data_IF_462623870040
#
_entry.id   IF_462623870040
#
_cell.length_a   1.000
_cell.length_b   1.000
_cell.length_c   1.000
_cell.angle_alpha   90.00
_cell.angle_beta   90.00
_cell.angle_gamma   90.00
#
_symmetry.space_group_name_H-M   'P 1'
#
loop_
_entity.id
_entity.type
_entity.pdbx_description
1 polymer ?
#
# COMPACT_ATOMS: atom_id res chain seq x y z
N UNK A 1 52.50 -8.77 -48.93
CA UNK A 1 52.99 -7.86 -48.66
C UNK A 1 51.61 -6.71 -49.61
N UNK A 2 51.62 -5.80 -48.50
CA UNK A 2 50.48 -5.10 -48.46
C UNK A 2 49.03 -5.76 -47.31
N UNK A 3 48.24 -5.19 -46.39
CA UNK A 3 48.49 -4.31 -46.05
C UNK A 3 47.32 -4.85 -44.50
N UNK A 4 47.56 -4.38 -43.22
CA UNK A 4 46.55 -3.87 -41.90
C UNK A 4 45.38 -4.76 -41.94
N UNK A 5 45.14 -5.36 -40.50
CA UNK A 5 44.42 -4.75 -39.07
C UNK A 5 44.63 -5.16 -37.90
N UNK A 6 45.14 -4.52 -37.46
CA UNK A 6 44.19 -4.41 -35.72
C UNK A 6 44.24 -5.68 -34.75
N UNK A 7 45.23 -5.70 -33.69
CA UNK A 7 44.57 -6.21 -32.28
C UNK A 7 45.69 -5.06 -31.14
N UNK A 8 45.04 -3.87 -31.14
CA UNK A 8 44.99 -3.21 -29.59
C UNK A 8 43.81 -3.63 -28.85
N UNK A 9 44.47 -3.86 -27.77
CA UNK A 9 44.06 -2.96 -26.20
C UNK A 9 42.39 -3.20 -25.78
N UNK A 10 41.87 -4.33 -25.79
CA UNK A 10 40.59 -3.66 -24.93
C UNK A 10 40.90 -4.56 -23.88
N UNK A 11 41.79 -3.90 -22.58
CA UNK A 11 42.27 -4.21 -21.04
C UNK A 11 42.32 -3.54 -20.09
N UNK A 12 41.38 -2.02 -20.73
CA UNK A 12 41.62 -0.86 -19.53
C UNK A 12 40.33 -0.20 -19.54
N UNK A 13 38.96 -0.53 -20.24
CA UNK A 13 37.92 0.23 -19.72
C UNK A 13 37.27 -0.39 -18.64
N UNK A 14 37.08 -1.47 -18.33
CA UNK A 14 36.43 -2.02 -17.11
C UNK A 14 36.95 -1.59 -15.59
N UNK A 15 38.28 -1.08 -15.64
CA UNK A 15 38.63 -0.73 -13.74
C UNK A 15 38.53 0.76 -14.24
N UNK A 16 37.75 1.81 -14.70
CA UNK A 16 37.80 3.12 -14.54
C UNK A 16 36.09 3.15 -14.43
N UNK A 17 35.32 2.09 -14.63
CA UNK A 17 33.75 2.43 -13.62
C UNK A 17 33.56 1.72 -12.85
N UNK A 18 34.67 1.37 -12.04
CA UNK A 18 34.19 1.15 -10.42
C UNK A 18 34.95 1.98 -10.05
N UNK A 19 35.76 2.80 -10.34
CA UNK A 19 36.09 4.05 -9.78
C UNK A 19 35.27 5.58 -9.50
N UNK A 20 33.91 5.34 -10.46
CA UNK A 20 33.14 5.94 -10.19
C UNK A 20 31.68 5.65 -9.76
N UNK A 21 32.01 4.67 -8.85
CA UNK A 21 30.79 4.28 -7.77
C UNK A 21 31.44 4.55 -6.63
N UNK A 22 32.46 5.47 -6.09
CA UNK A 22 32.86 4.81 -4.96
C UNK A 22 32.79 6.53 -4.71
N UNK A 23 32.27 7.46 -5.18
CA UNK A 23 32.28 9.45 -5.38
C UNK A 23 31.25 9.81 -5.48
N UNK A 24 29.82 9.09 -5.37
CA UNK A 24 28.49 9.84 -4.77
C UNK A 24 28.02 9.26 -4.03
N UNK A 25 28.35 8.60 -2.27
CA UNK A 25 27.57 8.40 -1.41
C UNK A 25 27.08 10.21 -1.51
N UNK A 26 25.83 10.58 -2.54
CA UNK A 26 25.05 11.78 -1.97
C UNK A 26 24.23 11.14 -0.69
N UNK A 27 24.55 11.40 0.11
CA UNK A 27 23.39 11.57 1.33
C UNK A 27 22.58 12.09 0.54
N UNK A 28 21.68 11.44 0.41
CA UNK A 28 20.12 12.07 -0.20
C UNK A 28 19.56 12.62 1.54
N UNK A 29 20.04 13.63 1.82
CA UNK A 29 19.68 14.40 3.29
C UNK A 29 17.95 14.69 2.32
N UNK A 30 17.03 13.91 2.66
CA UNK A 30 15.89 14.28 2.34
C UNK A 30 15.57 15.83 3.26
N UNK A 31 15.17 17.13 1.89
CA UNK A 31 15.21 18.18 2.38
C UNK A 31 14.92 18.39 4.15
N UNK A 32 15.22 18.82 5.21
CA UNK A 32 14.44 19.23 6.11
C UNK A 32 13.33 20.11 5.97
N UNK A 33 12.10 19.25 6.86
CA UNK A 33 10.60 20.65 7.10
C UNK A 33 11.15 21.60 7.72
N UNK A 34 11.17 22.70 6.81
CA UNK A 34 11.48 23.81 7.85
C UNK A 34 10.49 24.15 9.29
N UNK A 35 10.97 24.80 10.36
CA UNK A 35 10.26 24.70 11.44
C UNK A 35 8.95 25.44 11.28
N UNK A 36 8.97 26.61 10.42
CA UNK A 36 7.50 27.35 10.11
C UNK A 36 6.51 26.47 8.95
N UNK A 37 7.09 25.14 8.94
CA UNK A 37 5.74 24.50 8.45
C UNK A 37 5.37 23.21 9.23
N UNK A 38 6.09 23.21 10.51
CA UNK A 38 5.82 22.13 11.60
C UNK A 38 4.25 22.66 11.97
N UNK A 39 3.20 21.54 12.44
CA UNK A 39 2.27 21.21 12.42
C UNK A 39 1.79 21.52 14.40
N UNK A 40 1.94 22.72 15.23
CA UNK A 40 2.17 23.31 16.52
C UNK A 40 0.79 22.98 17.05
N UNK A 41 0.46 21.99 18.38
CA UNK A 41 -0.78 21.90 18.42
C UNK A 41 -1.29 23.74 19.56
N UNK A 42 -2.65 23.39 19.75
CA UNK A 42 -3.32 23.78 20.74
C UNK A 42 -2.99 24.16 21.76
N UNK A 43 -2.31 25.21 22.46
CA UNK A 43 -1.74 25.07 24.18
C UNK A 43 -2.74 26.09 24.71
N UNK A 44 -2.80 25.25 25.88
CA UNK A 44 -3.27 26.29 27.19
C UNK A 44 -2.67 26.05 28.18
N UNK A 45 -2.17 26.78 29.45
CA UNK A 45 -1.85 27.25 30.32
C UNK A 45 -0.36 27.50 30.15
N UNK A 46 0.54 27.48 31.18
CA UNK A 46 1.76 28.10 31.29
C UNK A 46 2.59 27.08 31.90
N UNK A 47 3.87 27.05 31.48
CA UNK A 47 5.01 26.25 32.29
C UNK A 47 4.62 24.58 32.56
N UNK A 48 4.33 24.43 33.57
CA UNK A 48 4.51 22.75 34.18
C UNK A 48 2.79 22.52 33.69
N UNK A 49 1.91 23.27 33.86
CA UNK A 49 0.50 23.07 33.53
C UNK A 49 0.44 23.54 32.32
N UNK A 50 1.30 23.90 31.15
CA UNK A 50 0.84 23.84 29.84
C UNK A 50 0.50 22.61 29.38
N UNK A 51 -0.52 22.35 28.41
CA UNK A 51 -0.80 21.19 27.95
C UNK A 51 -1.29 22.02 26.25
N UNK A 52 -0.93 21.24 25.24
CA UNK A 52 -1.06 21.30 23.99
C UNK A 52 -2.02 20.09 23.14
N UNK A 53 -2.77 20.62 22.50
CA UNK A 53 -3.40 19.35 21.79
C UNK A 53 -3.58 19.50 20.49
N UNK A 54 -3.72 17.94 19.46
CA UNK A 54 -3.88 18.00 18.69
C UNK A 54 -5.10 17.42 17.95
N UNK A 55 -5.75 17.69 17.48
CA UNK A 55 -7.35 16.79 17.36
C UNK A 55 -7.11 16.26 15.59
N UNK A 56 -7.44 14.96 15.89
CA UNK A 56 -6.87 14.09 14.36
C UNK A 56 -8.14 13.70 13.70
N UNK A 57 -8.34 13.73 12.62
CA UNK A 57 -9.54 13.08 11.96
C UNK A 57 -8.93 12.21 10.54
N UNK A 58 -9.66 11.58 9.96
CA UNK A 58 -9.60 10.58 9.28
C UNK A 58 -9.62 11.38 7.38
N UNK A 59 -9.34 11.09 6.45
CA UNK A 59 -9.29 11.76 5.64
C UNK A 59 -9.71 10.29 4.58
N UNK A 60 -10.43 9.61 4.58
CA UNK A 60 -10.90 8.04 3.87
C UNK A 60 -9.91 7.97 2.09
N UNK A 61 -10.04 9.41 1.86
CA UNK A 61 -9.98 9.63 0.09
C UNK A 61 -8.27 10.10 0.10
N UNK A 62 -7.36 10.22 1.16
CA UNK A 62 -6.23 10.63 1.06
C UNK A 62 -5.22 9.37 0.84
N UNK A 63 -5.86 7.96 1.22
CA UNK A 63 -4.75 6.53 0.45
C UNK A 63 -5.87 5.43 0.36
N UNK A 64 -5.34 4.44 0.48
CA UNK A 64 -6.16 3.10 0.78
C UNK A 64 -6.68 2.61 2.34
N UNK A 65 -5.83 2.45 3.36
CA UNK A 65 -6.92 3.21 4.28
C UNK A 65 -6.91 4.40 5.03
N UNK A 66 -6.72 5.52 4.04
CA UNK A 66 -7.00 6.78 4.35
C UNK A 66 -5.81 7.40 5.60
N UNK A 67 -5.47 8.74 5.49
CA UNK A 67 -4.99 9.04 5.98
C UNK A 67 -5.17 10.12 7.77
N UNK A 68 -4.53 10.14 8.63
CA UNK A 68 -4.62 11.34 9.63
C UNK A 68 -4.58 12.61 8.71
N UNK A 69 -5.54 13.39 8.97
CA UNK A 69 -5.18 15.24 9.22
C UNK A 69 -5.57 15.59 10.70
N UNK A 70 -4.98 17.08 10.62
CA UNK A 70 -4.74 17.49 12.13
C UNK A 70 -5.36 18.45 11.76
N UNK A 71 -6.66 18.94 12.96
CA UNK A 71 -7.35 20.37 12.72
C UNK A 71 -6.41 21.37 12.77
N UNK A 72 -6.18 22.33 12.24
CA UNK A 72 -5.76 23.63 12.07
C UNK A 72 -4.11 23.30 11.28
N UNK A 73 -4.05 22.05 10.76
CA UNK A 73 -2.73 22.18 9.86
C UNK A 73 -2.91 21.19 8.02
N UNK A 74 -2.15 21.96 7.67
CA UNK A 74 -2.24 21.40 5.84
C UNK A 74 -1.78 19.90 5.78
N UNK A 75 -2.72 19.55 4.61
CA UNK A 75 -2.76 18.19 4.21
C UNK A 75 -2.39 17.19 4.89
N UNK A 76 -2.15 16.01 4.43
CA UNK A 76 -2.38 14.61 5.28
C UNK A 76 -0.90 14.35 6.39
N UNK A 77 -0.72 13.07 6.69
CA UNK A 77 -0.09 13.36 7.91
C UNK A 77 1.10 14.07 8.39
N UNK A 78 0.67 15.42 8.65
CA UNK A 78 1.34 16.30 8.58
C UNK A 78 2.10 16.37 9.94
N UNK A 79 4.16 16.74 9.66
CA UNK A 79 4.90 16.91 10.84
C UNK A 79 4.78 17.61 12.00
N UNK A 80 4.27 16.94 13.17
CA UNK A 80 4.20 17.64 14.35
C UNK A 80 4.99 17.89 14.31
N UNK A 81 5.10 19.38 15.74
CA UNK A 81 5.89 19.92 16.54
C UNK A 81 5.56 19.71 17.81
N UNK A 82 6.48 19.00 18.82
CA UNK A 82 6.30 18.28 20.05
C UNK A 82 7.48 19.29 21.00
N UNK A 83 7.49 19.94 21.97
CA UNK A 83 7.99 20.52 23.09
C UNK A 83 8.45 19.51 24.28
N UNK A 84 9.42 19.25 24.56
CA UNK A 84 10.33 18.11 24.91
C UNK A 84 9.55 18.47 26.64
N UNK A 85 8.97 17.69 27.76
CA UNK A 85 8.76 18.39 29.41
C UNK A 85 7.56 18.66 29.26
N UNK A 86 6.64 18.95 28.11
CA UNK A 86 4.89 19.32 27.66
C UNK A 86 4.26 18.62 27.81
N UNK A 87 2.92 18.60 28.01
CA UNK A 87 2.37 17.48 28.54
C UNK A 87 1.51 17.47 26.94
N UNK A 88 1.33 16.57 26.33
CA UNK A 88 -0.12 16.74 24.53
C UNK A 88 -0.84 16.02 25.16
N UNK A 89 -1.97 15.86 24.01
CA UNK A 89 -3.04 15.40 24.20
C UNK A 89 -3.63 15.29 22.50
N UNK A 90 -3.65 13.76 22.60
CA UNK A 90 -4.31 13.66 21.12
C UNK A 90 -5.66 13.12 20.90
N UNK A 91 -6.09 14.18 20.33
CA UNK A 91 -7.75 14.01 20.81
C UNK A 91 -8.36 13.58 19.12
N UNK A 92 -8.85 12.48 19.32
CA UNK A 92 -9.31 11.02 18.60
C UNK A 92 -10.96 11.40 18.38
N UNK A 93 -12.00 12.64 19.14
CA UNK A 93 -13.38 12.62 19.60
C UNK A 93 -14.02 12.63 17.65
N UNK A 94 -13.36 12.90 16.63
CA UNK A 94 -14.00 13.14 15.61
C UNK A 94 -14.63 11.82 15.06
N UNK A 95 -15.74 11.57 14.37
CA UNK A 95 -16.01 9.89 14.23
C UNK A 95 -15.68 9.32 13.07
N UNK A 96 -14.60 10.51 12.28
CA UNK A 96 -14.04 9.50 11.01
C UNK A 96 -12.44 8.74 11.78
N UNK A 97 -12.29 8.65 13.10
CA UNK A 97 -11.42 8.24 13.68
C UNK A 97 -11.60 6.69 13.66
N UNK A 98 -12.67 6.46 13.54
CA UNK A 98 -13.39 4.89 14.15
C UNK A 98 -12.47 4.04 13.27
N UNK A 99 -11.45 3.01 13.90
CA UNK A 99 -10.66 1.88 13.01
C UNK A 99 -9.59 2.61 13.54
N UNK A 100 -9.29 3.57 13.58
CA UNK A 100 -7.70 3.97 13.54
C UNK A 100 -7.02 4.86 14.79
N UNK A 101 -6.97 3.49 16.25
CA UNK A 101 -6.72 4.16 17.17
C UNK A 101 -5.06 4.63 17.12
N UNK A 102 -4.64 5.88 17.55
CA UNK A 102 -2.95 6.42 17.64
C UNK A 102 -2.01 5.24 18.30
N UNK A 103 -1.32 5.23 17.75
CA UNK A 103 0.32 4.60 18.46
C UNK A 103 1.57 5.52 18.20
N UNK A 104 2.29 5.31 19.24
CA UNK A 104 3.54 6.03 19.13
C UNK A 104 4.77 5.11 18.87
N UNK A 105 5.75 5.43 18.21
CA UNK A 105 6.96 4.44 18.44
C UNK A 105 8.45 5.61 17.95
N UNK A 106 9.53 4.87 18.27
CA UNK A 106 10.57 5.58 17.74
C UNK A 106 11.19 5.37 16.20
N UNK A 107 10.03 4.55 15.58
CA UNK A 107 10.27 4.56 14.28
C UNK A 107 9.04 4.09 13.36
N UNK A 108 8.73 4.23 12.04
CA UNK A 108 7.63 4.38 11.67
C UNK A 108 6.94 2.93 11.37
N UNK A 109 5.69 2.73 11.31
CA UNK A 109 4.04 1.91 11.45
C UNK A 109 4.79 0.97 13.07
N UNK A 110 5.47 1.20 13.43
CA UNK A 110 5.40 0.98 15.02
C UNK A 110 5.46 -1.09 15.01
N UNK A 111 4.88 -1.90 15.35
CA UNK A 111 4.14 -2.97 15.48
C UNK A 111 4.73 -3.83 13.76
N UNK A 112 4.04 -3.16 12.93
CA UNK A 112 4.67 -3.75 11.59
C UNK A 112 5.70 -3.69 11.02
N UNK A 113 6.63 -3.42 11.71
CA UNK A 113 8.31 -2.89 11.30
C UNK A 113 9.01 -2.75 12.31
N UNK A 114 8.23 -3.77 13.20
CA UNK A 114 9.66 -4.27 14.45
C UNK A 114 9.80 -2.84 15.15
N UNK A 115 9.48 -1.79 14.38
CA UNK A 115 10.38 -0.43 15.61
C UNK A 115 9.28 -0.41 16.50
N UNK A 116 9.99 -0.28 17.80
CA UNK A 116 10.30 -0.24 19.23
C UNK A 116 9.15 1.04 19.50
N UNK A 117 7.92 0.40 20.01
CA UNK A 117 6.51 1.03 20.01
C UNK A 117 7.25 2.02 21.92
N UNK A 118 6.22 2.91 21.84
CA UNK A 118 6.79 3.70 23.29
C UNK A 118 5.53 3.00 24.31
N UNK A 119 6.48 2.31 25.35
CA UNK A 119 5.68 1.93 26.35
C UNK A 119 6.38 1.73 27.83
N UNK A 120 5.57 1.80 29.24
CA UNK A 120 6.52 2.14 29.93
C UNK A 120 7.56 1.64 30.50
N UNK A 121 7.65 0.66 30.25
CA UNK A 121 8.68 -0.46 30.28
C UNK A 121 9.97 -0.47 28.92
N UNK A 122 9.86 0.47 27.75
CA UNK A 122 10.66 0.19 26.84
C UNK A 122 11.33 1.53 26.70
N UNK A 123 12.53 1.67 26.94
CA UNK A 123 13.40 3.08 26.48
C UNK A 123 13.92 3.23 25.50
N UNK A 124 14.00 4.67 25.10
CA UNK A 124 14.68 4.65 23.73
C UNK A 124 15.62 4.36 23.03
N UNK A 125 16.20 3.69 21.93
CA UNK A 125 17.37 3.08 21.50
C UNK A 125 18.15 4.29 21.42
N UNK A 126 19.80 3.83 22.07
CA UNK A 126 20.78 3.83 22.30
C UNK A 126 21.95 3.72 21.43
N UNK A 127 23.23 4.08 21.08
CA UNK A 127 24.08 3.42 21.10
C UNK A 127 25.05 2.54 21.55
N UNK A 128 24.42 2.21 23.13
CA UNK A 128 24.27 1.34 23.77
C UNK A 128 23.83 0.25 24.22
N UNK A 129 22.62 0.61 23.85
CA UNK A 129 21.58 -0.16 24.40
C UNK A 129 20.29 -0.43 22.90
N UNK A 130 20.92 -0.94 21.54
CA UNK A 130 20.31 -1.16 20.24
C UNK A 130 18.73 -1.98 20.27
N UNK A 131 18.53 -2.89 21.27
CA UNK A 131 17.18 -3.35 21.31
C UNK A 131 16.54 -2.15 22.37
N UNK A 132 16.95 -1.34 22.59
CA UNK A 132 15.85 -0.74 23.54
C UNK A 132 16.44 -1.38 24.99
N UNK A 133 16.88 -0.41 26.13
CA UNK A 133 16.13 -1.65 27.88
C UNK A 133 15.17 -1.79 28.14
N UNK A 134 14.72 -3.30 28.16
CA UNK A 134 13.66 -3.54 29.12
C UNK A 134 13.73 -2.57 30.40
N UNK A 135 13.11 -1.51 30.86
CA UNK A 135 12.72 -1.08 32.42
C UNK A 135 12.04 -1.32 32.81
N UNK A 136 11.80 -2.04 34.10
CA UNK A 136 10.71 -2.03 34.57
C UNK A 136 10.33 -1.65 36.00
N UNK A 137 10.06 -2.17 36.67
CA UNK A 137 9.12 -1.54 38.31
C UNK A 137 10.96 -1.93 39.24
N UNK A 138 11.52 -2.73 39.37
CA UNK A 138 12.97 -3.09 39.80
C UNK A 138 14.11 -2.52 39.37
N UNK A 139 13.99 -1.61 37.85
CA UNK A 139 14.96 -0.68 36.91
C UNK A 139 14.26 0.06 36.21
N UNK A 140 13.51 0.99 36.56
CA UNK A 140 12.57 1.97 35.79
C UNK A 140 13.16 2.76 35.14
N UNK A 141 12.97 3.02 33.44
CA UNK A 141 13.35 4.02 32.90
C UNK A 141 13.81 5.15 33.47
N UNK A 142 14.60 5.74 32.89
CA UNK A 142 15.20 7.01 33.54
C UNK A 142 14.63 7.90 32.84
N UNK A 143 13.92 7.98 31.57
CA UNK A 143 13.12 9.10 30.77
C UNK A 143 11.66 8.37 30.58
N UNK A 144 11.07 8.13 31.34
CA UNK A 144 9.30 7.35 30.54
C UNK A 144 8.45 8.30 29.94
N UNK A 145 8.68 8.09 28.76
CA UNK A 145 7.91 8.57 27.72
C UNK A 145 6.78 7.43 27.19
N UNK A 146 5.64 7.35 27.72
CA UNK A 146 4.74 6.15 26.77
C UNK A 146 3.59 7.02 26.56
N UNK A 147 2.33 6.78 26.04
CA UNK A 147 1.09 7.51 25.87
C UNK A 147 0.62 6.63 27.06
N UNK A 148 -0.98 7.20 27.57
CA UNK A 148 -1.45 6.88 28.37
C UNK A 148 -3.18 7.50 27.37
N UNK A 149 -3.85 6.01 27.29
CA UNK A 149 -5.32 6.01 26.54
C UNK A 149 -6.31 6.62 27.99
N UNK A 150 -7.17 7.27 27.24
CA UNK A 150 -8.45 7.86 28.17
C UNK A 150 -9.39 8.00 27.14
N UNK A 151 -10.95 7.46 28.01
CA UNK A 151 -11.76 7.62 27.55
C UNK A 151 -12.65 8.45 28.41
N UNK A 152 -13.29 9.44 28.10
CA UNK A 152 -13.78 10.64 28.32
C UNK A 152 -13.03 11.46 29.88
N UNK A 153 -11.90 11.52 29.55
CA UNK A 153 -10.84 11.83 30.21
C UNK A 153 -10.59 10.85 31.84
N UNK A 154 -10.94 9.50 31.60
CA UNK A 154 -10.30 8.63 32.68
C UNK A 154 -9.25 7.87 31.96
N UNK A 155 -8.43 7.24 32.88
CA UNK A 155 -7.33 6.55 32.11
C UNK A 155 -8.07 5.00 31.85
N UNK A 156 -7.62 4.28 31.24
CA UNK A 156 -8.33 3.07 30.94
C UNK A 156 -6.98 1.73 31.46
N UNK A 157 -7.30 0.82 31.68
CA UNK A 157 -6.54 -0.03 32.12
C UNK A 157 -7.47 -1.25 32.42
N UNK A 158 -7.09 -2.49 32.28
CA UNK A 158 -7.45 -3.70 32.34
C UNK A 158 -8.28 -4.53 33.48
N UNK A 159 -7.53 -3.84 34.79
CA UNK A 159 -7.53 -4.20 35.81
C UNK A 159 -8.03 -3.44 37.12
N UNK A 160 -8.59 -3.91 38.53
CA UNK A 160 -8.82 -2.95 39.54
C UNK A 160 -8.13 -3.54 40.32
N UNK A 161 -6.79 -3.25 41.31
CA UNK A 161 -6.37 -1.97 40.69
C UNK A 161 -5.99 -1.95 39.30
N UNK A 162 -5.40 -1.09 38.65
CA UNK A 162 -4.61 -0.82 37.28
C UNK A 162 -3.40 -1.37 37.45
N UNK A 163 -2.87 -2.39 36.89
CA UNK A 163 -1.55 -2.47 36.94
C UNK A 163 -1.02 -1.47 36.65
N UNK A 164 0.24 -1.09 36.73
CA UNK A 164 0.96 0.19 36.71
C UNK A 164 1.60 -0.17 35.19
N UNK A 165 1.97 -1.07 34.79
CA UNK A 165 2.51 -1.19 33.42
C UNK A 165 1.03 -1.13 32.37
N UNK A 166 -0.06 -1.11 32.90
CA UNK A 166 -0.91 -1.15 31.72
C UNK A 166 -1.08 0.26 31.55
N UNK A 167 -0.97 1.29 30.25
CA UNK A 167 -1.69 2.13 29.81
C UNK A 167 -2.54 2.65 29.07
N UNK A 168 -3.53 1.46 28.60
CA UNK A 168 -4.95 1.32 28.67
C UNK A 168 -5.05 1.04 26.75
N UNK A 169 -3.98 0.90 26.49
CA UNK A 169 -4.30 0.42 25.06
C UNK A 169 -5.37 -0.68 24.84
N UNK A 170 -5.43 -1.91 24.96
CA UNK A 170 -6.01 -2.52 25.56
C UNK A 170 -7.60 -2.41 25.29
N UNK A 171 -8.05 -1.29 26.01
CA UNK A 171 -9.09 -1.29 26.40
C UNK A 171 -9.44 -0.33 25.47
N UNK A 172 -8.99 0.41 24.96
CA UNK A 172 -9.03 2.03 23.95
C UNK A 172 -9.53 0.89 22.79
N UNK A 173 -8.50 0.38 22.28
CA UNK A 173 -8.66 -0.78 21.02
C UNK A 173 -9.56 -1.58 21.29
N UNK A 174 -10.17 -2.19 22.46
CA UNK A 174 -11.49 -2.82 22.54
C UNK A 174 -12.70 -2.01 22.20
N UNK A 175 -12.59 -1.12 22.95
CA UNK A 175 -13.92 -0.55 21.85
C UNK A 175 -14.04 -0.19 20.61
N UNK A 176 -12.74 0.08 19.82
CA UNK A 176 -12.74 -0.05 18.68
C UNK A 176 -13.56 -1.12 17.70
N UNK A 177 -13.11 -2.62 18.34
CA UNK A 177 -14.02 -3.88 18.05
C UNK A 177 -15.55 -4.31 18.33
N UNK A 178 -15.82 -3.33 19.30
CA UNK A 178 -17.26 -3.61 19.63
C UNK A 178 -18.29 -2.43 19.14
N UNK A 179 -19.33 -3.19 18.82
CA UNK A 179 -20.64 -1.98 18.32
C UNK A 179 -20.46 -1.36 16.86
N UNK A 180 -19.16 -1.53 16.49
CA UNK A 180 -19.15 -0.92 15.24
C UNK A 180 -19.50 1.06 15.34
N UNK A 181 -19.14 1.58 14.04
CA UNK A 181 -18.71 3.09 14.06
C UNK A 181 -19.92 4.05 14.90
N UNK A 182 -20.94 4.03 14.73
CA UNK A 182 -22.19 5.16 15.82
C UNK A 182 -21.94 4.24 17.58
N UNK A 183 -21.58 3.00 17.78
CA UNK A 183 -21.29 2.68 19.47
C UNK A 183 -19.85 3.28 19.65
N UNK A 184 -19.03 2.67 18.81
CA UNK A 184 -17.94 3.84 19.20
C UNK A 184 -17.88 5.19 19.51
N UNK A 185 -18.35 6.05 18.53
CA UNK A 185 -18.89 7.39 18.98
C UNK A 185 -19.42 7.49 19.87
N UNK A 186 -20.80 6.68 20.37
CA UNK A 186 -21.58 7.19 21.24
C UNK A 186 -20.92 6.58 22.92
N UNK A 187 -19.68 5.85 22.90
CA UNK A 187 -18.86 5.76 23.94
C UNK A 187 -17.86 7.17 24.39
N UNK A 188 -18.18 7.62 23.32
CA UNK A 188 -17.35 9.10 23.94
C UNK A 188 -16.15 9.99 23.42
N UNK A 189 -15.31 10.60 24.15
CA UNK A 189 -14.27 11.32 23.92
C UNK A 189 -12.71 9.90 23.71
N UNK A 190 -12.58 9.80 22.93
CA UNK A 190 -11.79 8.87 23.09
C UNK A 190 -9.50 10.35 22.48
N UNK A 191 -9.33 10.05 23.75
CA UNK A 191 -7.85 11.06 23.81
C UNK A 191 -6.56 9.91 24.34
N UNK A 192 -5.42 10.14 24.00
CA UNK A 192 -4.02 9.77 24.14
C UNK A 192 -3.33 10.89 24.69
N UNK A 193 -2.77 10.69 25.92
CA UNK A 193 -2.06 12.03 26.61
C UNK A 193 -0.53 11.38 26.37
N UNK A 194 0.07 12.14 26.41
CA UNK A 194 1.79 11.89 25.84
C UNK A 194 3.09 12.82 26.33
N UNK A 195 4.01 12.61 26.73
CA UNK A 195 5.16 13.11 27.30
C UNK A 195 6.10 12.84 27.41
N UNK A 196 7.16 13.23 26.43
CA UNK A 196 8.62 13.37 25.86
C UNK A 196 9.08 13.81 26.88
N UNK A 197 10.31 12.83 27.97
CA UNK A 197 10.88 13.55 28.71
C UNK A 197 12.48 13.62 28.67
N UNK A 198 12.70 12.43 28.01
CA UNK A 198 14.03 12.28 27.47
C UNK A 198 14.55 13.41 26.49
N UNK A 199 15.80 13.94 27.49
CA UNK A 199 16.32 15.11 26.37
C UNK A 199 16.73 14.71 25.34
N UNK A 200 17.46 13.26 24.90
CA UNK A 200 18.28 13.09 23.85
C UNK A 200 17.33 12.68 22.57
N UNK A 201 15.78 12.30 23.36
CA UNK A 201 14.80 12.20 21.85
C UNK A 201 14.82 13.60 21.26
N UNK A 202 15.19 13.49 19.30
CA UNK A 202 14.95 14.32 18.55
C UNK A 202 13.56 14.25 17.77
N UNK A 203 13.13 13.01 17.79
CA UNK A 203 12.22 12.46 16.63
C UNK A 203 11.44 11.40 17.41
N UNK A 204 9.88 11.47 17.01
CA UNK A 204 9.27 10.03 16.90
C UNK A 204 8.05 9.89 16.11
N UNK A 205 7.46 8.71 15.93
CA UNK A 205 6.25 8.58 15.35
C UNK A 205 4.88 8.19 15.45
N UNK A 206 4.19 8.74 14.91
CA UNK A 206 2.55 8.42 15.41
C UNK A 206 1.54 7.45 14.18
N UNK A 207 1.45 6.52 14.26
CA UNK A 207 0.99 5.56 13.42
C UNK A 207 -0.63 5.32 13.77
N UNK A 208 -1.08 4.15 12.84
CA UNK A 208 -2.38 3.65 13.56
C UNK A 208 -1.94 1.96 14.02
N UNK A 209 -2.34 1.83 15.23
CA UNK A 209 -2.60 0.16 15.66
C UNK A 209 -2.98 -0.69 14.98
N UNK A 210 -4.00 -0.31 14.06
CA UNK A 210 -5.00 -1.30 13.09
C UNK A 210 -4.47 -1.18 11.21
N UNK A 211 -4.17 -0.64 11.19
CA UNK A 211 -3.98 -0.02 9.74
C UNK A 211 -2.27 0.06 9.81
N UNK A 212 -1.85 -0.83 8.91
CA UNK A 212 -0.16 -0.40 8.31
C UNK A 212 -0.30 0.66 7.33
N UNK A 213 1.00 1.81 6.89
CA UNK A 213 1.05 2.54 6.03
C UNK A 213 0.84 3.92 6.54
N UNK A 214 0.19 3.69 8.12
CA UNK A 214 -0.19 5.36 8.06
C UNK A 214 0.69 6.20 9.09
N UNK A 215 1.88 6.16 8.94
CA UNK A 215 2.93 6.89 9.70
C UNK A 215 3.16 7.97 9.38
N UNK A 216 2.89 9.38 10.25
CA UNK A 216 3.56 10.54 10.65
C UNK A 216 4.33 10.71 11.36
N UNK A 217 5.49 11.69 11.45
CA UNK A 217 6.25 12.15 11.94
C UNK A 217 5.85 12.94 13.04
N UNK A 218 6.68 13.03 14.00
CA UNK A 218 6.92 14.15 15.22
C UNK A 218 8.21 14.13 16.02
N UNK A 219 8.83 15.89 15.62
CA UNK A 219 10.08 16.39 15.56
C UNK A 219 9.84 17.24 17.29
N UNK A 220 10.84 16.94 17.98
CA UNK A 220 10.79 17.56 19.27
C UNK A 220 11.45 18.54 19.47
N UNK A 221 10.92 19.47 19.85
CA UNK A 221 11.19 21.09 19.42
C UNK A 221 12.49 21.50 20.93
N UNK A 222 13.44 22.45 20.98
CA UNK A 222 14.34 23.06 21.62
C UNK A 222 13.51 24.11 23.05
N UNK A 223 14.31 24.33 23.43
CA UNK A 223 13.41 25.55 24.58
C UNK A 223 13.56 26.97 23.48
N UNK A 224 13.57 27.09 22.58
CA UNK A 224 13.73 28.49 21.38
C UNK A 224 12.61 28.11 20.37
N UNK A 225 11.74 26.75 20.23
CA UNK A 225 10.85 26.29 19.70
C UNK A 225 11.59 25.78 18.42
N UNK A 226 12.82 25.91 17.73
CA UNK A 226 13.16 25.09 16.53
C UNK A 226 13.31 23.45 17.13
N UNK A 227 13.85 22.71 15.71
CA UNK A 227 13.95 21.34 16.02
C UNK A 227 15.10 21.07 16.38
N UNK A 228 15.28 20.38 17.01
CA UNK A 228 16.21 19.91 18.04
C UNK A 228 16.70 18.82 17.36
N UNK A 229 16.85 18.66 16.26
CA UNK A 229 17.55 17.65 14.78
C UNK A 229 16.45 18.02 13.76
N UNK A 230 17.05 19.07 12.34
CA UNK A 230 16.08 19.47 11.43
C UNK A 230 15.75 18.10 10.30
N UNK A 231 17.52 17.16 10.45
CA UNK A 231 17.38 16.24 9.62
C UNK A 231 16.48 14.89 9.71
N UNK A 232 15.73 14.63 9.00
CA UNK A 232 14.95 13.34 8.87
C UNK A 232 16.08 12.16 8.33
N UNK A 233 16.10 11.63 9.81
CA UNK A 233 17.60 10.65 10.06
C UNK A 233 16.50 9.31 9.77
N UNK A 234 15.65 8.79 10.37
CA UNK A 234 14.79 7.85 10.51
C UNK A 234 13.55 8.12 8.97
N UNK A 235 13.80 7.19 7.72
CA UNK A 235 12.96 7.65 6.99
C UNK A 235 11.10 6.69 6.79
N UNK A 236 10.20 7.54 6.52
CA UNK A 236 9.14 6.88 6.29
C UNK A 236 9.06 5.61 5.19
N UNK A 237 9.06 4.87 4.72
CA UNK A 237 9.68 3.98 4.08
C UNK A 237 8.72 3.81 2.57
N UNK A 238 7.98 4.87 2.74
CA UNK A 238 6.95 4.56 1.37
C UNK A 238 6.87 6.41 1.31
N UNK A 239 5.98 6.49 0.19
CA UNK A 239 5.39 7.70 -0.27
C UNK A 239 3.81 7.67 0.01
N UNK A 240 3.46 8.65 0.60
CA UNK A 240 1.44 8.56 0.77
C UNK A 240 1.26 8.79 -0.71
N UNK A 241 0.11 8.40 -0.66
CA UNK A 241 -0.43 8.27 -1.90
C UNK A 241 -0.87 9.63 -2.68
N UNK A 242 -0.98 9.75 -4.05
CA UNK A 242 -0.34 11.03 -4.67
C UNK A 242 -2.09 10.70 -6.00
N UNK A 243 -3.09 10.30 -5.70
CA UNK A 243 -4.11 10.40 -6.70
C UNK A 243 -4.09 11.56 -7.84
N UNK A 244 -4.19 10.84 -8.68
CA UNK A 244 -4.16 11.49 -10.15
C UNK A 244 -5.78 12.40 -10.11
N UNK A 245 -6.20 13.05 -11.32
CA UNK A 245 -7.52 13.79 -11.65
C UNK A 245 -8.30 13.05 -11.08
N UNK A 246 -8.36 11.47 -12.31
CA UNK A 246 -9.50 10.23 -11.79
C UNK A 246 -10.05 9.94 -11.07
N UNK A 247 -8.68 9.49 -10.46
CA UNK A 247 -8.44 8.95 -9.08
C UNK A 247 -9.60 10.01 -7.93
N UNK A 248 -8.71 11.30 -8.08
CA UNK A 248 -9.29 12.46 -6.84
C UNK A 248 -11.04 12.38 -7.41
N UNK A 249 -11.55 12.37 -8.61
CA UNK A 249 -12.92 11.99 -9.02
C UNK A 249 -13.56 10.92 -8.09
N UNK A 250 -13.00 9.58 -8.34
CA UNK A 250 -13.58 8.40 -8.06
C UNK A 250 -13.38 8.66 -6.40
N UNK A 251 -12.70 8.95 -5.64
CA UNK A 251 -12.50 9.32 -4.50
C UNK A 251 -11.59 7.32 -3.98
N UNK A 252 -10.52 7.23 -4.83
CA UNK A 252 -10.07 5.85 -4.67
C UNK A 252 -8.49 5.86 -5.17
N UNK A 253 -7.68 5.33 -5.57
CA UNK A 253 -6.01 4.92 -5.55
C UNK A 253 -5.66 3.73 -6.66
N UNK A 254 -4.58 4.50 -7.19
CA UNK A 254 -3.82 3.14 -8.15
C UNK A 254 -4.91 2.46 -8.86
N UNK A 255 -5.80 3.00 -9.48
CA UNK A 255 -6.41 2.49 -10.70
C UNK A 255 -6.44 3.43 -12.37
N UNK A 256 -5.89 4.24 -12.00
CA UNK A 256 -5.90 4.76 -13.40
C UNK A 256 -5.58 3.91 -14.33
N UNK A 257 -4.94 3.25 -14.27
CA UNK A 257 -4.06 2.50 -15.23
C UNK A 257 -4.83 1.07 -16.09
N UNK A 258 -6.24 1.11 -15.09
CA UNK A 258 -6.98 0.56 -15.21
C UNK A 258 -8.09 0.96 -16.37
N UNK A 259 -8.04 2.36 -16.54
CA UNK A 259 -9.46 2.78 -17.03
C UNK A 259 -9.39 2.98 -18.72
N UNK A 260 -8.22 2.94 -18.73
CA UNK A 260 -8.17 2.68 -20.65
C UNK A 260 -7.03 1.25 -21.41
N UNK A 261 -6.85 0.27 -20.36
CA UNK A 261 -5.81 -0.65 -20.76
C UNK A 261 -6.29 -1.87 -21.72
N UNK A 262 -5.47 -2.72 -22.07
CA UNK A 262 -5.82 -3.64 -23.24
C UNK A 262 -6.29 -4.61 -22.20
N UNK A 263 -6.00 -4.59 -20.71
CA UNK A 263 -6.06 -5.54 -19.97
C UNK A 263 -7.57 -6.70 -19.82
N UNK A 264 -8.74 -5.07 -20.00
CA UNK A 264 -10.31 -5.37 -19.95
C UNK A 264 -11.27 -5.50 -20.72
N UNK A 265 -10.49 -4.90 -22.10
CA UNK A 265 -11.31 -4.46 -23.10
C UNK A 265 -12.60 -5.58 -23.55
N UNK A 266 -12.36 -6.83 -23.15
CA UNK A 266 -13.16 -7.53 -23.90
C UNK A 266 -13.87 -8.37 -22.12
N UNK A 267 -13.66 -8.01 -21.32
CA UNK A 267 -14.93 -7.61 -20.09
C UNK A 267 -16.10 -6.58 -20.27
N UNK A 268 -16.76 -7.39 -19.42
CA UNK A 268 -18.11 -6.68 -19.76
C UNK A 268 -18.76 -6.60 -17.94
N UNK A 269 -18.27 -5.63 -17.36
CA UNK A 269 -18.35 -5.43 -15.32
C UNK A 269 -19.92 -4.28 -15.39
N UNK A 270 -20.41 -3.87 -15.77
CA UNK A 270 -21.70 -2.72 -16.35
C UNK A 270 -22.24 -3.19 -17.44
N UNK A 271 -23.46 -3.44 -17.08
CA UNK A 271 -24.36 -4.12 -18.53
C UNK A 271 -24.90 -2.78 -19.15
N UNK A 272 -24.28 -1.58 -18.82
CA UNK A 272 -25.25 0.08 -19.74
C UNK A 272 -23.91 0.39 -20.10
N UNK A 273 -24.29 1.73 -20.96
CA UNK A 273 -22.82 2.53 -21.20
C UNK A 273 -22.91 3.63 -20.47
N UNK A 274 -21.24 3.52 -19.95
CA UNK A 274 -20.96 4.41 -18.52
C UNK A 274 -20.12 5.54 -19.09
N UNK A 275 -20.02 6.09 -20.62
CA UNK A 275 -18.66 6.69 -21.28
C UNK A 275 -19.12 8.36 -20.64
N UNK A 276 -20.44 8.50 -20.27
CA UNK A 276 -21.10 9.56 -19.59
C UNK A 276 -21.28 9.77 -18.16
N UNK A 277 -21.24 8.78 -17.41
CA UNK A 277 -21.13 8.48 -16.23
C UNK A 277 -19.92 8.06 -15.57
N UNK A 278 -19.35 9.52 -14.52
CA UNK A 278 -18.39 9.26 -13.11
C UNK A 278 -18.50 7.99 -12.45
N UNK A 279 -19.71 7.58 -11.83
CA UNK A 279 -19.48 6.29 -11.21
C UNK A 279 -19.65 4.92 -11.89
N UNK A 280 -20.15 5.13 -13.27
CA UNK A 280 -19.62 3.92 -14.01
C UNK A 280 -18.38 3.81 -14.20
N UNK A 281 -17.49 4.59 -14.71
CA UNK A 281 -16.01 4.76 -15.25
C UNK A 281 -15.67 4.01 -13.84
N UNK A 282 -15.59 4.62 -12.65
CA UNK A 282 -15.12 4.48 -11.27
C UNK A 282 -15.24 2.77 -11.27
N UNK A 283 -16.39 2.39 -11.38
CA UNK A 283 -16.63 0.75 -11.15
C UNK A 283 -16.11 0.19 -12.21
N UNK A 284 -15.87 0.30 -13.45
CA UNK A 284 -14.94 0.02 -14.24
C UNK A 284 -13.64 -0.19 -14.25
N UNK A 285 -13.32 0.90 -13.68
CA UNK A 285 -11.45 0.71 -13.74
C UNK A 285 -11.43 0.03 -12.47
N UNK A 286 -12.08 -0.17 -11.13
CA UNK A 286 -12.08 -0.46 -10.08
C UNK A 286 -12.10 -2.20 -10.69
N UNK A 287 -13.18 -2.75 -11.25
CA UNK A 287 -13.66 -4.17 -11.51
C UNK A 287 -12.24 -5.06 -12.33
N UNK A 288 -11.92 -3.75 -13.17
CA UNK A 288 -10.93 -4.46 -13.84
C UNK A 288 -9.51 -4.80 -12.86
N UNK A 289 -9.47 -3.68 -11.82
CA UNK A 289 -8.63 -3.55 -11.49
C UNK A 289 -8.55 -5.22 -10.81
N UNK A 290 -9.85 -5.62 -10.04
CA UNK A 290 -9.60 -6.81 -9.86
C UNK A 290 -9.91 -8.08 -9.71
N UNK A 291 -10.29 -7.67 -11.42
CA UNK A 291 -9.90 -8.80 -12.74
C UNK A 291 -8.47 -9.29 -12.63
N UNK A 292 -7.67 -7.96 -13.29
CA UNK A 292 -6.07 -8.26 -13.30
C UNK A 292 -5.58 -9.06 -11.93
N UNK A 293 -5.78 -8.36 -10.72
CA UNK A 293 -5.14 -8.36 -9.55
C UNK A 293 -5.13 -9.70 -8.90
N UNK A 294 -6.40 -10.18 -8.87
CA UNK A 294 -6.82 -11.79 -8.77
C UNK A 294 -6.52 -13.24 -9.80
N UNK A 295 -5.58 -13.03 -10.83
CA UNK A 295 -5.38 -13.58 -11.19
C UNK A 295 -3.41 -13.78 -11.29
N UNK A 296 -3.94 -14.67 -9.78
CA UNK A 296 -2.41 -15.41 -9.43
C UNK A 296 -2.32 -16.62 -9.98
N UNK A 297 -0.75 -16.75 -9.70
CA UNK A 297 -0.24 -18.15 -10.43
C UNK A 297 -0.34 -19.13 -8.88
N UNK A 298 -0.87 -20.04 -9.23
CA UNK A 298 -0.97 -21.64 -8.16
C UNK A 298 0.11 -21.30 -7.70
N UNK A 299 0.56 -21.27 -6.62
CA UNK A 299 1.21 -21.60 -5.68
C UNK A 299 1.08 -23.34 -5.10
N UNK A 300 1.91 -23.91 -4.54
CA UNK A 300 1.94 -25.20 -3.92
C UNK A 300 1.44 -24.82 -2.39
N UNK A 301 1.39 -23.77 -1.77
CA UNK A 301 0.71 -23.32 -0.24
C UNK A 301 -0.90 -22.91 -0.85
N UNK A 302 -2.24 -23.23 -0.53
CA UNK A 302 -3.12 -22.76 -1.23
C UNK A 302 -3.56 -21.30 -0.07
N UNK A 303 -2.91 -21.13 1.22
CA UNK A 303 -2.96 -20.06 1.75
C UNK A 303 -2.50 -18.96 1.34
N UNK A 304 -1.60 -18.90 0.71
CA UNK A 304 -0.66 -18.02 -0.28
C UNK A 304 -1.33 -17.28 -1.29
N UNK A 305 -1.79 -18.41 -2.33
CA UNK A 305 -2.77 -18.40 -3.70
C UNK A 305 -4.23 -17.27 -2.53
N UNK A 306 -4.77 -17.78 -1.50
CA UNK A 306 -6.07 -16.91 -0.72
C UNK A 306 -5.41 -15.85 -0.19
N UNK A 307 -4.01 -15.70 0.28
CA UNK A 307 -4.03 -14.27 0.37
C UNK A 307 -4.04 -13.17 -0.25
N UNK A 308 -3.55 -13.36 -1.70
CA UNK A 308 -2.82 -12.78 -2.95
C UNK A 308 -4.21 -12.66 -3.68
N UNK A 309 -5.55 -12.93 -4.17
CA UNK A 309 -6.66 -13.06 -3.82
C UNK A 309 -7.82 -12.45 -3.28
N UNK A 310 -7.51 -12.30 -2.38
CA UNK A 310 -8.33 -11.65 -1.03
C UNK A 310 -7.74 -10.44 -0.93
N UNK A 311 -6.80 -10.05 -0.75
CA UNK A 311 -6.27 -8.54 -0.94
C UNK A 311 -6.98 -8.08 -2.34
N UNK A 312 -6.49 -8.80 -3.43
CA UNK A 312 -7.39 -7.41 -4.70
C UNK A 312 -9.06 -7.80 -4.23
N UNK A 313 -9.37 -8.86 -3.93
CA UNK A 313 -11.31 -8.98 -3.99
C UNK A 313 -11.12 -7.64 -2.84
N UNK A 314 -10.47 -7.61 -1.69
CA UNK A 314 -10.90 -6.48 -0.84
C UNK A 314 -10.72 -5.00 -1.12
N UNK A 315 -9.92 -4.87 -1.51
CA UNK A 315 -9.29 -3.54 -2.42
C UNK A 315 -10.74 -3.28 -3.34
N UNK A 316 -10.98 -4.08 -4.20
CA UNK A 316 -12.16 -3.66 -4.75
C UNK A 316 -13.73 -3.63 -3.73
N UNK A 317 -13.53 -4.10 -3.01
CA UNK A 317 -14.74 -3.84 -1.85
C UNK A 317 -14.21 -2.51 -1.22
N UNK A 318 -13.76 -2.08 -0.56
CA UNK A 318 -13.57 -0.47 -0.28
C UNK A 318 -13.44 0.34 -1.09
N UNK A 319 -12.77 0.16 -2.52
CA UNK A 319 -12.68 1.02 -3.60
C UNK A 319 -14.70 1.61 -3.67
N UNK A 320 -15.33 0.21 -3.93
CA UNK A 320 -16.32 0.35 -4.46
C UNK A 320 -17.13 1.47 -3.66
N UNK A 321 -16.97 1.48 -1.68
CA UNK A 321 -17.48 2.04 -0.53
C UNK A 321 -17.50 2.98 -0.75
N UNK A 322 -15.89 3.51 -1.15
CA UNK A 322 -15.16 5.04 -1.45
C UNK A 322 -15.71 5.69 -2.57
N UNK A 323 -15.91 5.29 -3.54
CA UNK A 323 -16.82 5.59 -4.96
C UNK A 323 -18.44 6.17 -4.27
N UNK A 324 -18.96 4.93 -3.32
CA UNK A 324 -20.50 4.91 -3.34
C UNK A 324 -20.73 6.41 -2.47
N UNK A 325 -19.11 6.94 -1.40
CA UNK A 325 -19.36 7.84 -0.36
C UNK A 325 -18.99 8.94 -1.58
N UNK A 326 -18.31 8.83 -1.89
CA UNK A 326 -17.61 9.66 -2.83
C UNK A 326 -18.47 11.05 -3.51
N UNK A 327 -19.14 9.47 -4.80
CA UNK A 327 -20.24 10.50 -6.29
C UNK A 327 -21.91 10.08 -5.20
N UNK A 328 -21.80 9.53 -4.36
CA UNK A 328 -22.97 9.39 -3.81
C UNK A 328 -23.61 9.99 -2.63
N UNK A 329 -23.37 10.76 -1.86
CA UNK A 329 -23.40 10.62 -0.43
C UNK A 329 -24.64 10.81 -0.19
N UNK A 330 -25.90 11.48 -0.56
CA UNK A 330 -27.15 12.23 -0.65
C UNK A 330 -27.80 10.61 -0.28
N UNK A 331 -28.09 9.69 -1.17
CA UNK A 331 -28.28 8.49 -1.45
C UNK A 331 -28.38 7.88 -0.13
N UNK A 332 -27.19 8.17 0.81
CA UNK A 332 -26.66 7.04 1.59
C UNK A 332 -27.79 7.32 2.96
N UNK A 333 -28.26 8.53 3.04
CA UNK A 333 -29.86 9.15 3.64
C UNK A 333 -30.59 8.25 4.09
N UNK A 334 -30.79 7.07 3.12
CA UNK A 334 -31.97 6.49 2.75
C UNK A 334 -31.51 5.15 3.06
N UNK A 335 -31.75 4.62 4.40
CA UNK A 335 -31.89 3.25 4.98
C UNK A 335 -32.99 2.35 4.94
N UNK A 336 -32.62 0.80 4.63
CA UNK A 336 -33.14 -0.41 4.69
C UNK A 336 -32.65 -0.53 6.34
N UNK A 337 -33.86 -1.71 7.38
CA UNK A 337 -33.04 -2.20 8.76
C UNK A 337 -32.18 -3.03 8.32
N UNK A 338 -31.24 -3.24 9.32
CA UNK A 338 -30.17 -4.99 9.15
C UNK A 338 -30.70 -5.71 8.92
N UNK A 339 -32.03 -6.23 9.09
CA UNK A 339 -32.95 -7.22 8.50
C UNK A 339 -33.42 -7.29 7.31
N UNK A 340 -33.00 -6.29 6.51
CA UNK A 340 -33.66 -6.60 4.89
C UNK A 340 -34.95 -5.85 4.39
N UNK A 341 -35.40 -5.07 5.90
CA UNK A 341 -37.07 -4.65 5.72
C UNK A 341 -36.75 -3.20 5.33
N UNK A 342 -37.48 -2.54 5.01
CA UNK A 342 -37.70 -1.38 4.29
C UNK A 342 -38.68 -0.56 5.45
N UNK A 343 -37.81 0.54 5.84
CA UNK A 343 -38.56 1.19 6.68
C UNK A 343 -39.89 1.86 6.40
N UNK A 344 -40.73 1.36 5.99
CA UNK A 344 -42.01 1.44 5.38
C UNK A 344 -43.37 1.49 6.66
N UNK A 345 -43.36 2.63 7.37
CA UNK A 345 -44.54 2.79 7.86
C UNK A 345 -46.09 2.76 6.85
N UNK A 346 -46.74 1.42 7.69
CA UNK A 346 -47.55 1.28 6.10
C UNK A 346 -48.91 2.58 5.82
N UNK A 347 -48.71 3.07 5.31
CA UNK A 347 -50.00 4.03 4.44
C UNK A 347 -49.64 5.54 3.89
N UNK A 348 -48.47 5.98 4.42
CA UNK A 348 -47.81 6.85 4.09
C UNK A 348 -47.01 6.80 2.40
N UNK A 349 -47.18 7.86 1.35
CA UNK A 349 -46.77 7.71 0.08
C UNK A 349 -45.05 7.89 0.40
N UNK A 350 -44.14 7.08 -0.69
CA UNK A 350 -42.69 7.13 -0.02
C UNK A 350 -41.98 8.91 -1.03
N UNK A 351 -42.66 9.60 0.41
CA UNK A 351 -42.21 10.79 0.13
C UNK A 351 -40.58 10.55 0.69
N UNK A 352 -39.48 11.19 -0.20
CA UNK A 352 -38.32 10.63 -0.64
C UNK A 352 -37.44 11.35 1.19
N UNK A 353 -37.46 10.23 2.02
CA UNK A 353 -36.47 10.16 2.80
C UNK A 353 -36.79 11.67 3.71
N UNK A 354 -37.47 11.57 4.66
CA UNK A 354 -37.92 12.81 4.79
C UNK A 354 -37.97 12.73 6.77
N UNK A 355 -37.70 11.48 7.08
CA UNK A 355 -37.16 11.46 8.83
C UNK A 355 -35.96 12.36 9.11
N UNK A 356 -35.75 13.23 9.19
CA UNK A 356 -35.04 13.75 9.60
C UNK A 356 -34.76 13.83 11.25
N UNK A 357 -35.23 12.46 11.81
CA UNK A 357 -34.65 12.37 12.89
C UNK A 357 -33.72 12.06 13.68
N UNK A 358 -33.10 12.56 14.31
CA UNK A 358 -31.21 12.93 14.36
C UNK A 358 -31.36 11.37 15.50
N UNK A 359 -32.12 10.25 15.66
CA UNK A 359 -32.14 9.11 16.56
C UNK A 359 -32.20 8.14 15.44
N UNK A 360 -31.93 8.35 14.46
CA UNK A 360 -32.02 7.03 13.03
C UNK A 360 -30.29 6.86 12.23
N UNK A 361 -29.17 6.78 12.82
CA UNK A 361 -28.14 6.38 12.52
C UNK A 361 -27.75 6.13 10.44
N UNK A 362 -27.35 6.45 9.92
CA UNK A 362 -27.38 5.87 8.26
C UNK A 362 -26.58 4.80 8.29
N UNK A 363 -27.85 3.52 8.00
CA UNK A 363 -27.32 2.58 8.30
C UNK A 363 -25.90 1.99 7.34
N UNK A 364 -26.67 2.63 5.68
CA UNK A 364 -25.78 2.39 4.48
C UNK A 364 -24.47 3.12 4.72
N UNK A 365 -24.34 4.50 5.00
CA UNK A 365 -23.02 5.14 5.76
C UNK A 365 -22.06 4.44 7.01
N UNK A 366 -22.56 3.60 7.69
CA UNK A 366 -22.32 2.38 8.58
C UNK A 366 -21.38 1.56 7.83
N UNK A 367 -22.54 0.89 7.27
CA UNK A 367 -21.59 -0.13 6.35
C UNK A 367 -20.54 0.20 4.98
N UNK A 368 -20.82 1.36 4.85
CA UNK A 368 -19.87 1.58 3.83
C UNK A 368 -18.72 1.94 5.38
N UNK A 369 -18.69 2.52 6.05
CA UNK A 369 -17.32 2.75 6.60
C UNK A 369 -16.87 1.31 7.16
N UNK A 370 -17.61 0.24 7.56
CA UNK A 370 -17.62 -1.07 7.81
C UNK A 370 -16.55 -1.38 7.24
N UNK A 371 -17.21 -1.48 5.90
CA UNK A 371 -16.42 -2.03 4.50
C UNK A 371 -14.96 -1.44 4.38
N UNK A 372 -14.71 -0.22 4.52
CA UNK A 372 -13.79 0.59 4.25
C UNK A 372 -12.70 -0.04 5.14
N UNK A 373 -12.81 0.23 6.86
CA UNK A 373 -11.87 0.06 7.74
C UNK A 373 -11.75 -0.98 7.69
N UNK A 374 -12.94 -2.12 8.12
CA UNK A 374 -13.09 -3.60 8.40
C UNK A 374 -11.92 -4.35 7.40
N UNK A 375 -12.29 -4.12 5.84
CA UNK A 375 -11.24 -4.73 5.18
C UNK A 375 -10.03 -4.58 4.85
N UNK A 376 -9.73 -2.87 5.22
CA UNK A 376 -8.37 -2.57 5.76
C UNK A 376 -7.45 -3.26 6.48
N UNK A 377 -8.02 -3.36 7.24
CA UNK A 377 -7.92 -4.29 8.25
C UNK A 377 -7.31 -5.77 8.40
N UNK A 378 -7.81 -6.16 7.45
CA UNK A 378 -8.58 -7.71 6.66
C UNK A 378 -7.06 -7.59 5.90
N UNK A 379 -6.87 -6.24 4.41
CA UNK A 379 -5.68 -6.49 4.16
C UNK A 379 -4.61 -6.26 4.75
N UNK A 380 -4.55 -5.79 5.55
CA UNK A 380 -3.07 -5.26 6.87
C UNK A 380 -2.83 -6.86 7.41
N UNK A 381 -3.78 -7.13 7.32
CA UNK A 381 -3.56 -8.42 8.38
C UNK A 381 -2.57 -9.84 7.32
N UNK A 382 -3.56 -9.66 6.08
CA UNK A 382 -2.95 -10.61 4.91
C UNK A 382 -1.48 -10.05 4.58
N UNK A 383 -1.21 -8.92 4.19
CA UNK A 383 0.01 -8.72 3.63
C UNK A 383 1.37 -9.01 4.86
N UNK A 384 0.58 -8.73 6.50
CA UNK A 384 1.59 -8.80 7.32
C UNK A 384 1.61 -10.72 7.27
N UNK A 385 0.61 -11.17 6.87
CA UNK A 385 1.12 -12.72 6.80
C UNK A 385 1.87 -13.39 5.90
N UNK A 386 1.69 -12.69 4.89
CA UNK A 386 2.48 -12.88 2.98
C UNK A 386 4.01 -12.89 3.64
N UNK A 387 4.39 -11.48 4.23
CA UNK A 387 5.55 -10.78 5.04
C UNK A 387 6.76 -12.04 5.78
N UNK A 388 5.85 -12.48 6.82
CA UNK A 388 5.87 -13.53 7.92
C UNK A 388 6.25 -14.75 7.24
N UNK A 389 5.43 -15.11 6.90
CA UNK A 389 5.84 -16.21 5.52
C UNK A 389 6.87 -15.99 4.87
N UNK A 390 7.55 -15.33 4.33
CA UNK A 390 7.98 -14.98 3.25
C UNK A 390 8.29 -15.20 1.90
N UNK A 391 6.86 -14.71 1.71
CA UNK A 391 5.59 -14.73 1.07
C UNK A 391 5.88 -13.38 0.49
N UNK A 392 5.98 -13.48 -1.49
CA UNK A 392 5.95 -12.01 -2.26
C UNK A 392 4.17 -11.33 -1.79
N UNK A 393 4.53 -9.80 -1.55
CA UNK A 393 3.34 -9.29 -1.17
C UNK A 393 2.11 -9.29 -2.10
N UNK A 394 2.91 -9.29 -3.59
CA UNK A 394 2.11 -9.46 -4.86
C UNK A 394 2.74 -10.79 -5.42
N UNK A 395 1.29 -11.10 -6.34
CA UNK A 395 1.82 -12.34 -7.19
C UNK A 395 0.27 -12.05 -8.51
N UNK A 396 1.38 -12.07 -9.84
CA UNK A 396 0.73 -11.72 -11.17
C UNK A 396 0.69 -12.90 -12.19
N UNK A 397 -0.41 -13.40 -12.51
CA UNK A 397 -0.70 -14.43 -13.64
C UNK A 397 -0.21 -13.75 -15.18
N UNK A 398 0.73 -13.60 -15.60
CA UNK A 398 1.30 -13.42 -16.72
C UNK A 398 0.50 -15.00 -18.30
N UNK A 399 -0.57 -14.53 -18.05
CA UNK A 399 -1.04 -15.75 -18.84
C UNK A 399 -0.58 -15.17 -20.34
N UNK A 400 0.47 -15.24 -20.46
CA UNK A 400 1.14 -15.60 -22.12
C UNK A 400 0.17 -16.17 -23.07
N UNK A 401 -0.61 -15.77 -23.80
CA UNK A 401 -1.58 -16.48 -24.61
C UNK A 401 -1.48 -17.18 -24.95
N UNK A 402 -1.71 -18.89 -24.76
CA UNK A 402 -0.96 -20.25 -25.11
C UNK A 402 -1.26 -20.02 -26.36
N UNK A 403 -1.41 -19.45 -27.42
CA UNK A 403 -1.03 -19.24 -28.62
C UNK A 403 -0.04 -18.72 -29.32
N UNK A 404 1.63 -18.95 -28.26
CA UNK A 404 2.99 -18.38 -28.80
C UNK A 404 3.14 -20.02 -28.90
N UNK A 405 2.77 -20.83 -28.56
CA UNK A 405 3.50 -22.51 -28.60
C UNK A 405 2.97 -22.96 -29.81
N UNK A 406 1.47 -22.65 -29.92
CA UNK A 406 0.93 -23.01 -31.17
C UNK A 406 1.76 -21.89 -32.66
N UNK A 407 1.74 -20.60 -32.39
CA UNK A 407 2.24 -19.86 -33.39
C UNK A 407 3.91 -20.75 -33.72
N UNK A 408 4.65 -20.72 -32.79
CA UNK A 408 6.03 -21.52 -32.94
C UNK A 408 6.31 -22.76 -33.30
N UNK A 409 4.77 -23.52 -33.17
CA UNK A 409 4.82 -25.31 -33.77
C UNK A 409 4.37 -25.04 -35.39
N UNK A 410 3.60 -23.77 -35.30
CA UNK A 410 3.26 -23.72 -37.21
C UNK A 410 4.65 -23.50 -37.74
N UNK A 411 4.87 -22.14 -37.61
CA UNK A 411 6.37 -22.21 -38.14
C UNK A 411 7.29 -22.47 -38.09
N UNK A 412 8.03 -23.38 -36.94
CA UNK A 412 8.19 -24.77 -36.95
C UNK A 412 8.28 -25.62 -38.22
N UNK A 413 6.98 -26.11 -38.31
CA UNK A 413 6.70 -27.31 -39.32
C UNK A 413 6.40 -26.64 -41.13
N UNK A 414 6.09 -25.35 -41.41
CA UNK A 414 7.05 -24.39 -42.24
C UNK A 414 7.97 -24.42 -42.78
N UNK A 415 9.09 -24.13 -41.73
CA UNK A 415 10.59 -24.31 -42.38
C UNK A 415 10.72 -25.73 -42.45
N UNK A 416 10.35 -26.74 -41.66
CA UNK A 416 10.92 -28.05 -41.56
C UNK A 416 9.98 -28.35 -43.33
N UNK A 417 9.07 -28.40 -43.60
CA UNK A 417 8.54 -28.24 -44.53
C UNK A 417 9.42 -27.45 -46.09
N UNK A 418 9.90 -26.36 -46.20
CA UNK A 418 10.73 -25.78 -46.71
C UNK A 418 11.90 -26.35 -46.82
N UNK A 419 12.35 -26.54 -45.50
CA UNK A 419 13.67 -27.39 -45.70
C UNK A 419 13.86 -28.99 -46.11
N UNK A 420 12.80 -29.68 -46.50
CA UNK A 420 12.40 -30.57 -46.89
C UNK A 420 12.43 -30.66 -48.50
N UNK A 421 11.70 -29.91 -49.10
CA UNK A 421 11.62 -29.74 -49.76
C UNK A 421 12.60 -29.29 -50.97
N UNK A 422 14.07 -28.20 -50.16
CA UNK A 422 14.99 -27.80 -50.81
C UNK A 422 15.78 -28.89 -50.92
N UNK A 423 16.16 -29.86 -49.96
CA UNK A 423 16.71 -31.12 -49.53
C UNK A 423 16.45 -32.16 -51.10
N UNK A 424 15.17 -32.61 -51.22
CA UNK A 424 14.81 -33.36 -51.92
C UNK A 424 15.04 -32.63 -53.54
N UNK A 425 15.17 -30.97 -53.76
CA UNK A 425 15.48 -30.75 -54.74
C UNK A 425 16.80 -31.01 -55.26
N UNK A 426 17.83 -30.80 -54.42
CA UNK A 426 19.17 -30.76 -54.11
C UNK A 426 19.36 -32.41 -54.50
N UNK A 427 19.08 -32.97 -54.05
CA UNK A 427 19.00 -34.60 -54.28
C UNK A 427 18.68 -34.66 -55.53
N UNK A 428 17.34 -34.43 -56.33
CA UNK A 428 17.07 -34.54 -57.36
C UNK A 428 18.33 -34.15 -58.62
N UNK A 429 18.38 -32.48 -58.26
CA UNK A 429 19.81 -31.93 -58.97
C UNK A 429 20.94 -32.73 -59.49
N UNK A 430 21.71 -33.34 -58.01
CA UNK A 430 22.24 -34.39 -57.96
C UNK A 430 22.41 -35.42 -58.61
N UNK A 431 21.20 -35.89 -58.48
CA UNK A 431 20.90 -37.12 -59.63
C UNK A 431 21.24 -36.77 -61.06
N UNK A 432 20.39 -35.83 -61.34
CA UNK A 432 20.19 -35.71 -62.56
C UNK A 432 21.51 -35.48 -63.17
N UNK A 433 22.87 -34.45 -62.47
CA UNK A 433 24.06 -34.49 -62.64
C UNK A 433 24.67 -36.09 -62.81
N UNK A 434 24.49 -37.05 -61.77
CA UNK A 434 25.04 -38.15 -62.08
C UNK A 434 24.43 -39.19 -63.46
N UNK A 435 23.50 -39.10 -63.64
CA UNK A 435 22.88 -39.52 -65.26
C UNK A 435 23.59 -38.97 -66.33
N UNK A 436 23.43 -37.31 -66.51
CA UNK A 436 24.33 -36.74 -67.72
C UNK A 436 25.95 -37.33 -67.71
N UNK A 437 26.53 -36.97 -67.07
CA UNK A 437 27.98 -37.52 -66.58
C UNK A 437 28.41 -39.22 -67.06
N UNK A 438 26.85 -39.96 -66.40
CA UNK A 438 26.82 -41.39 -66.95
C UNK A 438 26.54 -41.59 -68.78
N UNK A 439 26.11 -40.66 -69.60
CA UNK A 439 25.47 -41.11 -70.51
C UNK A 439 26.86 -40.11 -71.08
N UNK A 440 27.48 -38.94 -70.74
CA UNK A 440 28.44 -38.57 -71.82
C UNK A 440 29.81 -39.66 -71.14
N UNK A 441 30.21 -40.15 -70.35
CA UNK A 441 31.03 -41.44 -70.43
C UNK A 441 30.48 -42.44 -71.31
N UNK A 442 29.21 -42.83 -72.01
CA UNK A 442 28.83 -43.84 -72.60
C UNK A 442 29.17 -43.00 -74.22
N UNK A 443 29.07 -41.79 -74.59
CA UNK A 443 29.16 -40.68 -75.72
C UNK A 443 30.79 -41.24 -76.03
N UNK A 444 31.72 -40.62 -75.22
CA UNK A 444 33.06 -40.91 -75.40
C UNK A 444 33.65 -42.75 -75.63
N UNK A 445 33.16 -43.14 -75.16
CA UNK A 445 33.61 -44.82 -75.44
C UNK A 445 33.17 -45.32 -77.02
N UNK A 446 32.25 -44.14 -77.71
CA UNK A 446 31.28 -44.89 -78.71
C UNK A 446 32.56 -43.89 -79.96
N UNK A 447 33.60 -43.41 -79.69
CA UNK A 447 34.68 -42.47 -80.79
C UNK A 447 35.89 -43.28 -80.61
N UNK A 448 36.00 -44.46 -80.04
CA UNK A 448 37.11 -45.54 -79.53
C UNK A 448 36.91 -46.65 -80.08
N UNK A 449 36.70 -46.93 -81.55
CA UNK A 449 36.77 -48.37 -82.23
C UNK A 449 37.79 -48.29 -83.85
N UNK A 450 38.97 -48.86 -83.69
CA UNK A 450 39.49 -48.56 -84.13
C UNK A 450 39.25 -49.60 -85.65
N UNK A 451 39.33 -48.57 -86.81
CA UNK A 451 39.22 -49.28 -88.45
C UNK A 451 39.76 -50.77 -88.26
N UNK A 452 39.78 -52.08 -89.11
CA UNK A 452 40.18 -52.89 -89.87
C UNK A 452 39.60 -53.24 -91.03
N UNK A 453 40.87 -53.38 -92.06
CA UNK A 453 40.46 -53.61 -93.37
C UNK A 453 39.36 -54.35 -93.95
#
# INVERSE_FOLDING_TARGET
MFLISSRKMVGSLQILKVAIAIATCAIYFATALPDSELCLGECVGIGTEEVCTFKFKINIFAGDTGYYEVEGCNGIQPTLGMRGNVSYVFDQTDITNWFHPLGFSYGPDGVYRENLELEKFVSAPSPAQPEGSECNETLPCEYPQYPQYMLNGEALCDANPCDPADFGLDQYEGVYFSGGRDAWHDAGNFTVGLKVTDPATTEIFYFCHIHNGMSGRIKVLDSSGSQKDPNDIVLIPYEYDRPDQFEQECGVFNISQFRTGDSCKDQTFLCSDDSNNMFGQCMNAIDCAMHEEMRVTLNNDPTTVFMHQMIAHHRNAVNMAKILLKLNPTSLRCGTNYDGRRMLQEGEKPDFCHDISDDGGFPVLTLLWDIINGQNAQITFMESWLRDNGQPSHDNCDAKNPHTGYIAGIVFLAVAFVASTIAAIVFYKRAQRHLRSAVDLIEVKSEQSPAFA
#
